data_IF_156293962503
#
_entry.id   IF_156293962503
#
_cell.length_a   1.000
_cell.length_b   1.000
_cell.length_c   1.000
_cell.angle_alpha   90.00
_cell.angle_beta   90.00
_cell.angle_gamma   90.00
#
_symmetry.space_group_name_H-M   'P 1'
#
loop_
_entity.id
_entity.type
_entity.pdbx_description
1 polymer ?
#
# COMPACT_ATOMS: atom_id res chain seq x y z
N UNK A 1 -3.06 -26.42 -57.91
CA UNK A 1 -2.38 -25.11 -58.40
C UNK A 1 -1.74 -24.21 -57.67
N UNK A 2 -0.45 -23.82 -57.64
CA UNK A 2 0.77 -22.63 -57.30
C UNK A 2 1.04 -21.68 -58.10
N UNK A 3 1.26 -20.56 -58.93
CA UNK A 3 1.60 -20.00 -59.75
C UNK A 3 3.28 -19.10 -58.45
N UNK A 4 4.06 -19.71 -59.38
CA UNK A 4 5.19 -18.53 -59.55
C UNK A 4 6.19 -17.85 -58.40
N UNK A 5 7.29 -17.38 -59.00
CA UNK A 5 8.30 -17.51 -59.87
C UNK A 5 9.74 -17.87 -58.95
N UNK A 6 11.15 -17.63 -59.47
CA UNK A 6 12.41 -18.54 -58.97
C UNK A 6 13.22 -17.23 -59.33
N UNK A 7 14.04 -16.21 -58.35
CA UNK A 7 15.18 -15.79 -58.69
C UNK A 7 16.47 -16.65 -59.63
N UNK A 8 17.25 -15.94 -60.22
CA UNK A 8 18.37 -16.65 -61.04
C UNK A 8 19.84 -16.06 -60.21
N UNK A 9 20.50 -17.09 -60.07
CA UNK A 9 21.80 -16.79 -59.47
C UNK A 9 23.20 -16.69 -60.19
N UNK A 10 23.65 -15.45 -60.22
CA UNK A 10 25.44 -15.92 -60.46
C UNK A 10 26.24 -14.88 -59.82
N UNK A 11 27.39 -15.62 -59.20
CA UNK A 11 28.69 -15.62 -58.58
C UNK A 11 29.47 -14.63 -59.85
N UNK A 12 30.77 -13.93 -59.30
CA UNK A 12 31.92 -14.08 -59.53
C UNK A 12 33.21 -13.26 -58.70
N UNK A 13 34.10 -14.24 -58.00
CA UNK A 13 34.97 -13.86 -57.46
C UNK A 13 35.88 -12.73 -57.87
N UNK A 14 37.08 -11.78 -56.56
CA UNK A 14 38.39 -11.12 -57.24
C UNK A 14 39.15 -11.98 -57.56
N UNK A 15 39.89 -10.92 -58.20
CA UNK A 15 41.29 -10.37 -57.91
C UNK A 15 42.02 -9.43 -57.91
N UNK A 16 43.11 -9.06 -57.69
CA UNK A 16 44.24 -7.80 -57.34
C UNK A 16 44.71 -7.37 -58.76
N UNK A 17 45.01 -6.06 -58.85
CA UNK A 17 46.40 -5.83 -59.42
C UNK A 17 46.39 -4.13 -58.84
N UNK A 18 47.65 -4.14 -58.93
CA UNK A 18 47.93 -2.90 -57.77
C UNK A 18 49.12 -1.99 -58.72
N UNK A 19 49.25 -0.67 -59.40
CA UNK A 19 49.97 -0.25 -59.89
C UNK A 19 50.23 1.59 -59.40
N UNK A 20 51.07 1.50 -58.43
CA UNK A 20 51.18 3.08 -58.07
C UNK A 20 51.67 4.20 -58.79
N UNK A 21 51.06 5.34 -58.17
CA UNK A 21 51.63 6.89 -59.14
C UNK A 21 51.12 7.89 -58.06
N UNK A 22 51.95 7.89 -57.63
CA UNK A 22 52.54 9.34 -56.48
C UNK A 22 51.72 10.83 -56.63
N UNK A 23 50.95 11.26 -55.82
CA UNK A 23 50.87 12.86 -55.50
C UNK A 23 50.92 13.81 -56.16
N UNK A 24 49.67 14.53 -56.43
CA UNK A 24 49.69 15.69 -56.07
C UNK A 24 49.03 16.23 -54.83
N UNK A 25 48.79 16.94 -53.82
CA UNK A 25 48.24 17.75 -52.89
C UNK A 25 46.90 18.43 -53.66
N UNK A 26 45.94 18.30 -52.51
CA UNK A 26 44.92 19.63 -52.34
C UNK A 26 44.20 19.26 -50.88
N UNK A 27 44.53 19.92 -50.00
CA UNK A 27 44.12 20.00 -48.65
C UNK A 27 42.83 19.26 -48.14
N UNK A 28 42.46 19.09 -47.41
CA UNK A 28 41.35 18.37 -46.18
C UNK A 28 40.12 19.65 -45.38
N UNK A 29 39.20 19.81 -45.93
CA UNK A 29 38.40 20.54 -44.88
C UNK A 29 37.91 19.60 -44.21
N UNK A 30 38.45 19.56 -42.64
CA UNK A 30 38.04 18.87 -41.44
C UNK A 30 36.34 19.28 -41.67
N UNK A 31 35.74 18.32 -41.03
CA UNK A 31 33.98 18.37 -40.78
C UNK A 31 34.44 19.32 -38.92
N UNK A 32 33.24 19.98 -39.29
CA UNK A 32 32.93 20.51 -37.86
C UNK A 32 32.41 19.41 -36.88
N UNK A 33 32.87 18.74 -36.14
CA UNK A 33 32.91 18.36 -34.94
C UNK A 33 32.03 19.05 -34.28
N UNK A 34 30.96 18.23 -33.79
CA UNK A 34 29.36 18.94 -32.83
C UNK A 34 30.07 18.36 -31.23
N UNK A 35 30.85 19.60 -30.98
CA UNK A 35 31.45 19.71 -29.49
C UNK A 35 29.69 19.88 -28.79
N UNK A 36 29.03 18.94 -28.29
CA UNK A 36 28.64 19.13 -27.26
C UNK A 36 28.65 20.07 -26.22
N UNK A 37 29.17 20.97 -25.68
CA UNK A 37 29.11 21.66 -24.87
C UNK A 37 28.90 20.80 -23.56
N UNK A 38 29.68 20.40 -22.77
CA UNK A 38 29.65 19.22 -21.67
C UNK A 38 30.04 20.99 -20.46
N UNK A 39 28.62 21.57 -20.09
CA UNK A 39 28.38 22.44 -19.32
C UNK A 39 29.12 21.57 -17.51
N UNK A 40 30.14 21.62 -17.12
CA UNK A 40 30.63 21.12 -16.15
C UNK A 40 29.92 21.27 -14.80
N UNK A 41 28.84 22.28 -14.91
CA UNK A 41 28.25 22.54 -13.71
C UNK A 41 26.75 21.50 -13.68
N UNK A 42 26.96 21.19 -14.56
CA UNK A 42 25.38 20.30 -14.78
C UNK A 42 25.67 18.91 -14.29
N UNK A 43 27.10 18.56 -14.69
CA UNK A 43 27.72 17.30 -13.71
C UNK A 43 27.85 16.82 -12.67
N UNK A 44 27.17 17.74 -12.11
CA UNK A 44 27.58 17.64 -9.78
C UNK A 44 26.87 16.51 -9.29
N UNK A 45 27.31 15.84 -8.37
CA UNK A 45 26.06 14.61 -7.61
C UNK A 45 25.00 15.03 -7.08
N UNK A 46 25.26 16.70 -6.36
CA UNK A 46 24.76 16.98 -5.65
C UNK A 46 24.53 18.88 -5.80
N UNK A 47 23.30 19.24 -5.80
CA UNK A 47 22.97 20.57 -5.76
C UNK A 47 22.08 21.35 -4.65
N UNK A 48 22.74 21.85 -3.62
CA UNK A 48 22.06 22.94 -2.81
C UNK A 48 21.77 23.84 -3.21
N UNK A 49 20.49 24.47 -2.87
CA UNK A 49 19.57 25.49 -3.49
C UNK A 49 18.99 26.01 -2.34
N UNK A 50 19.60 27.45 -1.69
CA UNK A 50 18.66 28.04 -0.81
C UNK A 50 18.33 29.34 -0.90
N UNK A 51 18.94 30.05 -2.49
CA UNK A 51 18.65 31.43 -3.10
C UNK A 51 18.58 31.36 -4.30
N UNK A 52 17.02 32.38 -4.72
CA UNK A 52 17.48 32.58 -6.08
C UNK A 52 18.87 32.07 -7.12
N UNK A 53 19.74 32.98 -6.52
CA UNK A 53 21.16 32.96 -7.09
C UNK A 53 21.93 31.70 -7.47
N UNK A 54 21.12 30.45 -6.34
CA UNK A 54 21.80 29.20 -6.42
C UNK A 54 21.31 28.54 -7.51
N UNK A 55 19.42 29.01 -7.70
CA UNK A 55 18.99 28.16 -8.76
C UNK A 55 19.53 28.78 -10.07
N UNK A 56 19.43 29.71 -10.25
CA UNK A 56 19.43 30.77 -11.52
C UNK A 56 21.63 30.32 -12.12
N UNK A 57 22.15 29.63 -11.24
CA UNK A 57 23.29 28.94 -11.65
C UNK A 57 23.26 27.45 -11.90
N UNK A 58 22.38 27.01 -12.21
CA UNK A 58 21.96 25.68 -12.57
C UNK A 58 20.47 25.85 -13.98
N UNK A 59 19.91 26.59 -13.66
CA UNK A 59 18.88 27.39 -14.75
C UNK A 59 19.05 26.94 -16.65
N UNK A 60 20.20 27.22 -17.31
CA UNK A 60 20.76 26.67 -18.40
C UNK A 60 21.03 25.38 -18.88
N UNK A 61 21.45 24.09 -17.72
CA UNK A 61 21.30 23.10 -17.36
C UNK A 61 20.23 22.69 -18.16
N UNK A 62 20.23 21.84 -19.43
CA UNK A 62 18.70 20.92 -19.85
C UNK A 62 18.81 19.60 -18.78
N UNK A 63 19.77 18.91 -18.60
CA UNK A 63 20.06 17.86 -17.81
C UNK A 63 20.98 18.21 -16.40
N UNK A 64 20.28 18.20 -15.43
CA UNK A 64 21.32 17.42 -14.17
C UNK A 64 21.48 16.30 -13.79
N UNK A 65 22.91 15.68 -13.63
CA UNK A 65 23.52 14.72 -13.34
C UNK A 65 22.81 13.91 -11.78
N UNK A 66 22.60 14.79 -10.84
CA UNK A 66 22.78 14.17 -9.66
C UNK A 66 21.63 14.91 -8.95
N UNK A 67 21.28 15.11 -7.43
CA UNK A 67 19.52 15.63 -7.16
C UNK A 67 19.82 17.25 -6.46
N UNK A 68 18.99 17.43 -6.87
CA UNK A 68 18.90 18.76 -6.19
C UNK A 68 17.94 18.94 -4.80
N UNK A 69 18.99 19.62 -4.09
CA UNK A 69 18.12 19.58 -2.44
C UNK A 69 17.61 21.41 -1.99
N UNK A 70 16.55 21.83 -1.86
CA UNK A 70 16.02 22.65 -2.03
C UNK A 70 15.95 22.96 -0.42
N UNK A 71 16.59 23.78 0.49
CA UNK A 71 15.88 23.56 1.72
C UNK A 71 15.98 25.39 2.31
N UNK A 72 15.39 25.83 3.04
CA UNK A 72 15.25 27.34 3.05
C UNK A 72 15.22 28.31 2.60
N UNK A 73 14.48 28.31 1.32
CA UNK A 73 14.63 28.60 0.37
C UNK A 73 13.88 30.34 0.24
N UNK A 74 14.83 31.22 -0.03
CA UNK A 74 13.86 33.03 0.20
C UNK A 74 13.25 33.47 -0.27
N UNK A 75 12.47 32.68 -1.61
CA UNK A 75 11.56 33.23 -2.12
C UNK A 75 10.24 32.77 -1.98
N UNK A 76 9.42 33.81 -2.93
CA UNK A 76 8.38 33.11 -3.48
C UNK A 76 7.94 31.75 -4.43
N UNK A 77 8.47 31.67 -5.16
CA UNK A 77 8.39 30.93 -6.52
C UNK A 77 10.01 30.42 -6.21
N UNK A 78 9.63 28.90 -6.79
CA UNK A 78 10.36 28.02 -7.01
C UNK A 78 10.48 27.64 -8.44
N UNK A 79 11.32 28.24 -9.85
CA UNK A 79 11.14 27.99 -11.16
C UNK A 79 12.50 26.88 -11.53
N UNK A 80 12.35 25.95 -12.05
CA UNK A 80 13.20 25.40 -12.53
C UNK A 80 13.50 25.59 -14.25
N UNK A 81 12.68 26.70 -14.65
CA UNK A 81 12.97 26.96 -16.11
C UNK A 81 13.03 25.57 -16.75
N UNK A 82 14.27 25.73 -17.58
CA UNK A 82 15.05 24.89 -18.62
C UNK A 82 15.03 23.72 -18.26
N UNK A 83 15.27 23.17 -17.22
CA UNK A 83 15.75 22.16 -16.59
C UNK A 83 14.62 20.97 -17.32
N UNK A 84 14.83 19.65 -18.47
CA UNK A 84 13.91 18.74 -18.67
C UNK A 84 14.17 17.42 -17.94
N UNK A 85 15.45 17.19 -17.23
CA UNK A 85 15.78 15.96 -16.21
C UNK A 85 16.68 16.44 -15.21
N UNK A 86 16.48 15.44 -14.32
CA UNK A 86 16.89 15.47 -12.85
C UNK A 86 17.35 13.84 -12.79
N UNK A 87 18.32 13.59 -13.34
CA UNK A 87 19.04 12.31 -13.08
C UNK A 87 18.97 11.65 -11.60
N UNK A 88 19.15 12.36 -10.37
CA UNK A 88 18.76 12.34 -9.10
C UNK A 88 17.44 12.64 -8.46
N UNK A 89 17.39 12.86 -7.34
CA UNK A 89 16.27 13.35 -6.57
C UNK A 89 15.92 14.61 -7.15
N UNK A 90 14.83 15.08 -6.69
CA UNK A 90 14.29 16.78 -6.43
C UNK A 90 13.22 16.77 -5.04
N UNK A 91 14.30 17.04 -4.42
CA UNK A 91 13.86 17.10 -2.69
C UNK A 91 13.72 18.76 -2.42
N UNK A 92 12.72 19.20 -2.14
CA UNK A 92 12.00 20.78 -1.22
C UNK A 92 11.86 20.70 -0.11
N UNK A 93 12.28 21.00 0.75
CA UNK A 93 11.77 20.65 2.07
C UNK A 93 11.81 22.47 3.29
N UNK A 94 10.92 22.29 4.11
CA UNK A 94 11.48 23.73 5.28
C UNK A 94 10.85 24.72 4.58
N UNK A 95 10.69 24.98 3.32
CA UNK A 95 10.49 26.49 2.80
C UNK A 95 9.08 27.24 2.83
N UNK A 96 9.03 27.54 4.01
CA UNK A 96 7.89 28.17 4.67
C UNK A 96 7.65 29.82 3.59
N UNK A 97 8.42 29.85 3.03
CA UNK A 97 8.01 31.53 2.02
C UNK A 97 7.58 31.14 0.80
N UNK A 98 7.75 29.62 0.27
CA UNK A 98 7.24 29.30 -0.90
C UNK A 98 6.34 28.90 -1.05
N UNK A 99 5.15 29.89 -2.57
CA UNK A 99 4.09 30.04 -2.65
C UNK A 99 3.80 28.66 -3.96
N UNK A 100 4.55 28.63 -4.31
CA UNK A 100 4.34 28.15 -6.20
C UNK A 100 6.09 27.40 -6.59
N UNK A 101 5.50 26.46 -7.23
CA UNK A 101 6.76 25.55 -7.60
C UNK A 101 6.43 25.35 -9.33
N UNK A 102 7.19 25.42 -10.14
CA UNK A 102 6.82 25.06 -11.44
C UNK A 102 7.87 25.02 -12.17
N UNK A 103 7.91 24.00 -12.69
CA UNK A 103 9.14 22.88 -13.94
C UNK A 103 7.89 23.06 -15.37
N UNK A 104 8.14 23.93 -16.13
CA UNK A 104 7.45 23.84 -17.13
C UNK A 104 7.98 22.86 -18.65
N UNK A 105 9.25 22.51 -17.85
CA UNK A 105 10.31 21.79 -19.22
C UNK A 105 10.13 20.98 -18.59
N UNK A 106 10.26 20.05 -17.37
CA UNK A 106 10.86 19.17 -16.73
C UNK A 106 9.89 17.81 -17.03
N UNK A 107 10.47 16.62 -17.52
CA UNK A 107 10.10 15.67 -18.16
C UNK A 107 10.56 14.61 -17.25
N UNK A 108 11.19 14.35 -16.33
CA UNK A 108 11.94 13.09 -15.44
C UNK A 108 12.71 13.54 -14.48
N UNK A 109 12.68 12.94 -13.61
CA UNK A 109 12.93 12.85 -12.27
C UNK A 109 13.51 11.07 -11.81
N UNK A 110 14.94 11.22 -12.09
CA UNK A 110 15.44 9.50 -11.75
C UNK A 110 14.88 8.86 -10.54
N UNK A 111 14.70 10.01 -9.50
CA UNK A 111 14.64 8.98 -7.90
C UNK A 111 13.52 9.76 -7.87
N UNK A 112 13.23 9.98 -6.43
CA UNK A 112 12.12 10.44 -5.30
C UNK A 112 12.05 12.41 -5.89
N UNK A 113 10.83 12.54 -5.93
CA UNK A 113 10.54 13.46 -6.00
C UNK A 113 9.69 13.62 -4.25
N UNK A 114 10.31 14.89 -3.97
CA UNK A 114 10.05 15.04 -2.05
C UNK A 114 9.49 16.47 -2.05
N UNK A 115 8.23 16.57 -1.41
CA UNK A 115 7.82 18.11 -1.39
C UNK A 115 7.97 17.58 0.31
N UNK A 116 8.34 18.67 1.44
CA UNK A 116 8.12 18.29 2.81
C UNK A 116 7.90 20.04 4.04
N UNK A 117 7.00 19.75 4.57
CA UNK A 117 6.80 20.62 5.35
C UNK A 117 7.19 22.47 4.36
N UNK A 118 5.99 22.05 3.39
CA UNK A 118 6.02 23.45 2.85
C UNK A 118 4.04 23.94 2.78
N UNK A 119 4.66 24.55 4.19
CA UNK A 119 3.29 25.41 4.81
C UNK A 119 2.12 26.58 3.88
N UNK A 120 3.33 27.18 3.31
CA UNK A 120 2.66 28.18 2.17
C UNK A 120 2.24 27.52 0.82
N UNK A 121 2.91 26.63 0.24
CA UNK A 121 2.79 25.73 -1.02
C UNK A 121 1.05 25.68 -1.48
N UNK A 122 1.00 26.54 -2.46
CA UNK A 122 -0.47 26.60 -2.87
C UNK A 122 -0.58 26.13 -4.24
N UNK A 123 0.49 25.80 -5.44
CA UNK A 123 0.69 25.53 -6.54
C UNK A 123 1.82 24.52 -7.00
N UNK A 124 1.43 23.36 -7.86
CA UNK A 124 2.76 22.75 -7.98
C UNK A 124 2.19 22.41 -9.41
N UNK A 125 3.02 23.16 -10.08
CA UNK A 125 2.95 22.94 -11.80
C UNK A 125 3.88 21.85 -12.73
N UNK A 126 3.75 21.34 -12.88
CA UNK A 126 4.93 20.26 -14.02
C UNK A 126 4.15 19.69 -15.50
N UNK A 127 3.92 20.43 -16.00
CA UNK A 127 2.19 19.81 -17.27
C UNK A 127 3.29 18.50 -17.99
N UNK A 128 4.64 18.73 -18.14
CA UNK A 128 5.38 17.63 -18.88
C UNK A 128 6.11 16.35 -18.30
N UNK A 129 5.92 16.37 -17.03
CA UNK A 129 6.55 15.25 -16.29
C UNK A 129 5.83 14.16 -16.38
N UNK A 130 6.79 13.18 -16.90
CA UNK A 130 6.27 11.78 -17.28
C UNK A 130 6.57 10.42 -16.95
N UNK A 131 7.89 11.15 -16.12
CA UNK A 131 8.78 9.62 -15.07
C UNK A 131 9.34 10.45 -13.55
N UNK A 132 9.16 9.73 -12.74
CA UNK A 132 9.30 9.88 -11.27
C UNK A 132 9.59 8.44 -10.45
N UNK A 133 10.73 7.95 -9.82
CA UNK A 133 10.52 6.43 -9.32
C UNK A 133 9.73 7.09 -8.05
N UNK A 134 9.70 8.12 -7.37
CA UNK A 134 8.87 8.33 -6.11
C UNK A 134 8.63 9.28 -6.02
N UNK A 135 6.82 9.80 -6.07
CA UNK A 135 6.10 10.74 -5.24
C UNK A 135 6.55 10.39 -3.41
N UNK A 136 6.90 11.83 -3.08
CA UNK A 136 6.79 11.51 -1.94
C UNK A 136 6.04 12.91 -1.45
N UNK A 137 5.13 13.25 -0.53
CA UNK A 137 4.54 14.80 -0.43
C UNK A 137 4.04 14.23 1.19
N UNK A 138 4.09 15.15 2.00
CA UNK A 138 4.43 15.41 3.13
C UNK A 138 3.35 16.88 3.76
N UNK A 139 3.12 17.33 4.66
CA UNK A 139 3.05 17.99 5.23
C UNK A 139 2.66 19.72 4.20
N UNK A 140 2.29 19.67 3.38
CA UNK A 140 1.08 20.29 2.43
C UNK A 140 0.09 20.78 2.38
N UNK A 141 -0.51 22.14 3.50
CA UNK A 141 -1.85 21.85 4.70
C UNK A 141 -2.71 22.80 3.54
N UNK A 142 -1.85 23.72 2.38
CA UNK A 142 -2.81 24.85 1.59
C UNK A 142 -3.01 24.16 -0.02
N UNK A 143 -2.09 22.96 -0.25
CA UNK A 143 -1.85 22.74 -1.71
C UNK A 143 -2.97 22.09 -2.09
N UNK A 144 -3.81 23.04 -3.10
CA UNK A 144 -5.07 22.83 -3.76
C UNK A 144 -4.56 22.70 -5.52
N UNK A 145 -3.57 23.45 -5.99
CA UNK A 145 -3.55 23.02 -7.02
C UNK A 145 -2.03 22.05 -7.54
N UNK A 146 -2.57 20.97 -8.59
CA UNK A 146 -1.33 20.17 -8.96
C UNK A 146 -1.80 20.38 -10.76
N UNK A 147 -0.98 20.59 -11.37
CA UNK A 147 -0.82 20.30 -12.51
C UNK A 147 0.41 19.07 -13.22
N UNK A 148 -0.43 18.38 -13.68
CA UNK A 148 0.45 17.26 -14.59
C UNK A 148 0.02 16.81 -16.01
N UNK A 149 0.00 17.48 -16.80
CA UNK A 149 -1.07 17.77 -18.07
C UNK A 149 -0.98 16.48 -18.88
N UNK A 150 0.29 16.07 -18.84
CA UNK A 150 1.10 15.11 -19.43
C UNK A 150 0.88 13.71 -18.55
N UNK A 151 -0.11 13.40 -17.45
CA UNK A 151 0.42 12.24 -16.66
C UNK A 151 1.66 11.74 -16.50
N UNK A 152 1.12 11.04 -15.54
CA UNK A 152 2.97 10.20 -14.90
C UNK A 152 2.63 8.71 -15.55
N UNK A 153 3.78 8.49 -16.38
CA UNK A 153 3.29 7.45 -17.16
C UNK A 153 4.11 6.25 -16.47
N UNK A 154 5.45 6.36 -15.76
CA UNK A 154 6.72 6.27 -14.88
C UNK A 154 6.63 6.25 -13.50
N UNK A 155 5.73 5.74 -12.42
CA UNK A 155 5.72 5.81 -11.31
C UNK A 155 5.98 4.38 -10.46
N UNK A 156 6.87 4.54 -9.75
CA UNK A 156 6.85 2.98 -8.32
C UNK A 156 6.30 2.96 -7.32
N UNK A 157 6.24 4.53 -6.67
CA UNK A 157 5.84 4.96 -5.44
C UNK A 157 5.05 6.26 -5.30
N UNK A 158 3.84 5.79 -5.01
CA UNK A 158 3.25 7.17 -4.24
C UNK A 158 2.96 7.41 -2.53
N UNK A 159 3.47 8.59 -2.04
CA UNK A 159 3.37 8.16 -0.60
C UNK A 159 2.75 10.06 -0.15
N UNK A 160 1.68 9.90 0.28
CA UNK A 160 0.91 11.29 0.23
C UNK A 160 0.31 11.66 1.62
N UNK A 161 0.49 12.50 2.16
CA UNK A 161 -0.20 12.84 3.70
C UNK A 161 -0.05 14.41 4.35
N UNK A 162 -0.86 14.67 4.95
CA UNK A 162 -1.04 16.00 5.40
C UNK A 162 -1.58 17.38 4.57
N UNK A 163 -2.30 17.00 2.98
CA UNK A 163 -2.78 18.11 1.91
C UNK A 163 -3.62 17.97 1.86
N UNK A 164 -4.01 19.47 1.14
CA UNK A 164 -5.51 19.99 1.10
C UNK A 164 -6.03 19.71 -0.18
N UNK A 165 -5.52 18.42 -0.68
CA UNK A 165 -6.01 17.99 -2.81
C UNK A 165 -7.02 17.84 -2.05
N UNK A 166 -7.91 17.66 -3.48
CA UNK A 166 -9.48 17.03 -3.10
C UNK A 166 -9.38 16.15 -4.11
N UNK A 167 -8.67 15.56 -4.86
CA UNK A 167 -8.59 14.91 -5.63
C UNK A 167 -7.32 14.10 -5.61
N UNK A 168 -6.57 13.18 -5.89
CA UNK A 168 -5.11 12.53 -6.41
C UNK A 168 -6.02 12.01 -7.81
N UNK A 169 -4.93 11.28 -8.87
CA UNK A 169 -4.68 10.95 -10.08
C UNK A 169 -4.00 11.03 -11.13
N UNK A 170 -3.92 10.75 -11.92
CA UNK A 170 -3.11 11.13 -13.28
C UNK A 170 -1.60 10.23 -13.50
N UNK A 171 -2.00 9.27 -12.61
CA UNK A 171 -0.84 8.16 -12.91
C UNK A 171 -1.30 6.92 -13.52
N UNK A 172 -1.06 6.60 -14.83
CA UNK A 172 -1.56 5.47 -15.58
C UNK A 172 -0.56 4.54 -15.42
N UNK A 173 -0.43 3.38 -14.51
CA UNK A 173 0.98 2.00 -14.61
C UNK A 173 0.30 1.00 -14.21
N UNK A 174 1.03 0.00 -14.23
CA UNK A 174 0.66 -1.36 -14.53
C UNK A 174 0.80 -1.81 -13.16
N UNK A 175 2.23 -1.30 -12.17
CA UNK A 175 2.74 -1.93 -11.13
C UNK A 175 3.01 -0.29 -10.45
N UNK A 176 2.99 -0.69 -8.92
CA UNK A 176 3.38 0.25 -8.13
C UNK A 176 4.34 -0.62 -6.74
N UNK A 177 5.13 -0.23 -6.00
CA UNK A 177 5.47 -0.69 -4.80
C UNK A 177 4.72 -0.01 -4.14
N UNK A 178 4.23 1.17 -3.79
CA UNK A 178 3.62 1.58 -2.88
C UNK A 178 2.54 2.50 -3.21
N UNK A 179 1.80 2.58 -2.73
CA UNK A 179 0.48 3.30 -3.02
C UNK A 179 0.05 3.63 -1.05
N UNK A 180 0.34 5.04 -0.54
CA UNK A 180 0.25 5.22 0.62
C UNK A 180 -0.39 6.67 0.68
N UNK A 181 -1.62 6.67 0.98
CA UNK A 181 -2.74 7.98 0.94
C UNK A 181 -3.27 8.30 2.13
N UNK A 182 -2.12 8.88 3.17
CA UNK A 182 -3.19 9.25 4.26
C UNK A 182 -3.42 10.88 4.73
N UNK A 183 -4.58 10.63 6.26
CA UNK A 183 -4.58 12.20 6.91
C UNK A 183 -4.90 13.14 5.77
N UNK A 184 -5.42 13.20 4.25
CA UNK A 184 -5.81 14.49 3.45
C UNK A 184 -6.72 14.14 3.63
N UNK A 185 -7.56 15.19 4.69
CA UNK A 185 -9.00 15.59 5.29
C UNK A 185 -9.98 16.32 4.20
N UNK A 186 -9.43 16.38 2.90
CA UNK A 186 -10.31 17.30 1.53
C UNK A 186 -10.05 15.94 0.14
N UNK A 187 -9.00 15.40 0.48
CA UNK A 187 -9.03 14.17 -0.74
C UNK A 187 -10.05 13.31 -0.69
N UNK A 188 -11.46 13.61 -1.60
CA UNK A 188 -12.42 12.77 -1.95
C UNK A 188 -12.34 11.42 -2.93
N UNK A 189 -11.37 11.60 -3.84
CA UNK A 189 -11.60 10.51 -4.90
C UNK A 189 -9.99 10.25 -4.85
N UNK A 190 -9.59 9.09 -5.04
CA UNK A 190 -8.42 7.72 -5.66
C UNK A 190 -9.28 7.01 -6.45
N UNK A 191 -8.61 7.23 -8.25
CA UNK A 191 -8.64 6.39 -9.11
C UNK A 191 -7.52 6.08 -9.50
N UNK A 192 -7.27 4.84 -9.60
CA UNK A 192 -6.25 4.74 -10.60
C UNK A 192 -6.45 3.27 -11.50
N UNK A 193 -5.72 2.71 -12.97
CA UNK A 193 -5.42 1.62 -13.33
C UNK A 193 -4.57 0.46 -13.06
N UNK A 194 -3.82 0.60 -12.25
CA UNK A 194 -2.82 0.03 -11.67
C UNK A 194 -3.51 -1.87 -11.07
N UNK A 195 -2.61 -2.26 -11.71
CA UNK A 195 -3.03 -3.99 -11.65
C UNK A 195 -2.10 -4.77 -11.01
N UNK A 196 -0.58 -4.11 -10.20
CA UNK A 196 -0.24 -4.68 -9.12
C UNK A 196 0.36 -3.61 -7.94
N UNK A 197 0.11 -3.90 -7.01
CA UNK A 197 1.02 -2.99 -5.55
C UNK A 197 1.90 -4.20 -5.19
N UNK A 198 2.64 -4.16 -5.57
CA UNK A 198 4.07 -4.91 -4.81
C UNK A 198 4.53 -4.96 -3.26
N UNK A 199 4.03 -3.84 -2.61
CA UNK A 199 4.92 -3.65 -1.27
C UNK A 199 3.29 -3.30 -0.29
N UNK A 200 2.50 -2.42 -0.97
CA UNK A 200 1.95 -1.96 0.22
C UNK A 200 0.53 -1.08 -0.46
N UNK A 201 -0.24 -1.24 0.17
CA UNK A 201 -1.73 -0.34 -0.20
C UNK A 201 -2.16 0.06 1.18
N UNK A 202 -2.23 1.66 1.38
CA UNK A 202 -2.76 2.11 2.68
C UNK A 202 -3.49 3.25 2.42
N UNK A 203 -4.80 3.11 2.46
CA UNK A 203 -5.57 3.88 2.46
C UNK A 203 -6.24 4.31 3.75
N UNK A 204 -6.57 5.33 4.80
CA UNK A 204 -6.69 5.38 5.85
C UNK A 204 -6.71 7.03 5.73
N UNK A 205 -7.81 7.77 7.04
CA UNK A 205 -7.94 8.99 7.78
C UNK A 205 -7.94 10.30 6.60
N UNK A 206 -8.51 9.76 5.43
CA UNK A 206 -8.91 11.34 4.80
C UNK A 206 -9.97 11.66 4.42
N UNK A 207 -10.30 12.60 3.62
CA UNK A 207 -11.98 12.99 3.59
C UNK A 207 -13.32 11.81 3.45
N UNK A 208 -14.13 12.31 4.88
CA UNK A 208 -14.78 11.54 5.47
C UNK A 208 -15.77 10.87 4.16
N UNK A 209 -16.05 11.01 2.94
CA UNK A 209 -16.92 10.82 1.82
C UNK A 209 -15.75 10.24 0.62
N UNK A 210 -14.62 9.59 1.22
CA UNK A 210 -13.83 9.38 0.22
C UNK A 210 -13.79 8.17 -0.66
N UNK A 211 -13.66 8.00 -2.10
CA UNK A 211 -14.19 6.78 -3.22
C UNK A 211 -12.93 6.53 -3.68
N UNK A 212 -12.63 5.11 -3.35
CA UNK A 212 -11.29 4.92 -3.67
C UNK A 212 -11.63 3.43 -5.11
N UNK A 213 -11.14 3.51 -6.34
CA UNK A 213 -11.34 3.00 -7.26
C UNK A 213 -10.13 2.44 -8.45
N UNK A 214 -9.91 1.02 -7.91
CA UNK A 214 -8.71 0.35 -8.23
C UNK A 214 -9.10 -0.99 -9.26
N UNK A 215 -10.43 -0.60 -9.92
CA UNK A 215 -10.97 -2.00 -10.63
C UNK A 215 -9.93 -3.08 -11.44
N UNK A 216 -9.17 -2.27 -12.06
CA UNK A 216 -7.73 -3.59 -12.54
C UNK A 216 -7.14 -4.17 -11.54
N UNK A 217 -7.03 -3.65 -10.38
CA UNK A 217 -5.96 -4.33 -9.30
C UNK A 217 -6.08 -5.74 -9.24
N UNK A 218 -5.17 -6.31 -9.41
CA UNK A 218 -5.35 -7.80 -9.19
C UNK A 218 -4.76 -8.56 -8.45
N UNK A 219 -3.50 -8.28 -8.18
CA UNK A 219 -2.64 -8.44 -7.10
C UNK A 219 -2.46 -7.25 -6.00
N UNK A 220 -2.26 -7.84 -4.52
CA UNK A 220 -1.35 -6.53 -4.12
C UNK A 220 -0.96 -7.37 -2.58
N UNK A 221 0.15 -6.73 -1.57
CA UNK A 221 1.06 -7.84 -1.47
C UNK A 221 0.33 -7.43 0.32
N UNK A 222 0.08 -5.88 0.63
CA UNK A 222 -0.35 -5.93 2.19
C UNK A 222 -1.25 -5.15 1.72
N UNK A 223 -2.90 -5.09 2.01
CA UNK A 223 -4.03 -4.05 1.89
C UNK A 223 -4.29 -3.49 3.17
N UNK A 224 -4.48 -2.44 3.29
CA UNK A 224 -5.29 -1.72 4.88
C UNK A 224 -6.18 -0.54 3.76
N UNK A 225 -7.21 -0.53 4.24
CA UNK A 225 -8.57 0.32 3.88
C UNK A 225 -9.29 1.01 5.57
N UNK A 226 -8.53 1.83 5.17
CA UNK A 226 -10.11 2.81 6.98
C UNK A 226 -10.52 3.63 6.55
N UNK A 227 -11.42 4.28 6.92
CA UNK A 227 -12.18 5.79 7.08
C UNK A 227 -12.59 6.01 5.48
N UNK A 228 -12.92 4.78 4.77
CA UNK A 228 -13.43 4.92 3.38
C UNK A 228 -14.94 4.74 3.21
N UNK A 229 -15.57 5.39 2.51
CA UNK A 229 -17.41 5.43 2.01
C UNK A 229 -17.09 4.38 0.61
N UNK A 230 -16.47 4.35 0.13
CA UNK A 230 -17.03 3.50 -0.83
C UNK A 230 -15.48 3.03 -1.53
N UNK A 231 -15.70 1.35 -2.43
CA UNK A 231 -14.40 1.25 -2.66
C UNK A 231 -14.60 0.24 -3.75
N UNK A 232 -13.65 0.16 -4.64
CA UNK A 232 -13.88 -0.21 -5.73
C UNK A 232 -12.89 -1.38 -5.97
N UNK A 233 -12.43 -2.80 -5.46
CA UNK A 233 -11.87 -3.87 -5.98
C UNK A 233 -12.15 -5.05 -6.66
N UNK A 234 -12.87 -4.77 -7.81
CA UNK A 234 -13.48 -6.15 -8.48
C UNK A 234 -12.66 -6.61 -9.15
N UNK A 235 -11.65 -6.92 -9.27
CA UNK A 235 -10.98 -7.44 -9.94
C UNK A 235 -9.66 -8.05 -9.38
N UNK A 236 -8.96 -7.73 -8.00
CA UNK A 236 -8.58 -8.34 -6.92
C UNK A 236 -8.89 -9.69 -6.54
N UNK A 237 -7.77 -10.83 -7.38
CA UNK A 237 -7.54 -11.70 -6.66
C UNK A 237 -5.87 -12.33 -5.71
N UNK A 238 -5.35 -11.64 -5.35
CA UNK A 238 -4.56 -12.09 -4.31
C UNK A 238 -4.54 -11.08 -3.33
N UNK A 239 -4.40 -11.12 -2.07
CA UNK A 239 -3.21 -10.42 -1.36
C UNK A 239 -2.52 -11.17 -0.74
N UNK A 240 -1.23 -11.44 -1.06
CA UNK A 240 -0.24 -12.11 -0.53
C UNK A 240 0.43 -12.29 1.35
N UNK A 241 0.11 -11.30 1.76
CA UNK A 241 0.02 -11.22 3.08
C UNK A 241 -1.41 -10.64 3.44
N UNK A 242 -1.84 -9.68 4.31
CA UNK A 242 -2.85 -9.17 5.30
C UNK A 242 -3.67 -8.15 4.16
N UNK A 243 -5.58 -8.16 4.64
CA UNK A 243 -6.40 -7.63 3.71
C UNK A 243 -6.93 -6.84 5.42
N UNK A 244 -6.85 -5.75 5.62
CA UNK A 244 -7.62 -5.31 6.79
C UNK A 244 -8.33 -4.03 6.08
N UNK A 245 -9.90 -4.57 6.51
CA UNK A 245 -10.48 -3.41 6.06
C UNK A 245 -11.65 -2.85 7.16
N UNK A 246 -10.91 -1.89 7.69
CA UNK A 246 -11.89 -1.49 9.02
C UNK A 246 -12.12 -0.26 9.53
N UNK A 247 -13.20 0.12 10.07
CA UNK A 247 -13.68 1.52 10.17
C UNK A 247 -14.14 2.14 9.02
N UNK A 248 -14.64 1.89 7.99
CA UNK A 248 -15.13 1.87 6.75
C UNK A 248 -16.75 2.37 6.90
N UNK A 249 -17.18 3.35 6.26
CA UNK A 249 -18.54 3.62 6.30
C UNK A 249 -19.48 2.85 4.61
N UNK A 250 -18.55 2.18 3.93
CA UNK A 250 -19.24 1.65 2.71
C UNK A 250 -20.63 0.69 3.35
N UNK A 251 -21.41 0.23 2.60
CA UNK A 251 -22.38 -0.86 3.07
C UNK A 251 -22.33 -1.97 2.06
N UNK A 252 -21.41 -1.71 1.10
CA UNK A 252 -20.84 -3.14 0.20
C UNK A 252 -19.52 -3.26 0.39
N UNK A 253 -19.11 -4.72 0.44
CA UNK A 253 -17.94 -5.15 0.10
C UNK A 253 -17.56 -6.16 -0.87
N UNK A 254 -17.54 -5.55 -2.04
CA UNK A 254 -17.67 -6.58 -3.47
C UNK A 254 -16.08 -7.12 -3.94
N UNK A 255 -15.93 -8.65 -3.41
CA UNK A 255 -14.54 -9.16 -3.95
C UNK A 255 -14.51 -10.32 -4.58
N UNK A 256 -15.75 -10.52 -5.83
CA UNK A 256 -16.05 -11.51 -6.41
C UNK A 256 -14.84 -12.36 -6.87
N UNK A 257 -13.79 -11.80 -7.15
CA UNK A 257 -12.76 -12.58 -7.50
C UNK A 257 -11.42 -13.00 -6.69
N UNK A 258 -11.63 -12.34 -5.19
CA UNK A 258 -10.43 -12.57 -4.65
C UNK A 258 -10.36 -14.21 -4.31
N UNK A 259 -9.18 -15.06 -4.46
CA UNK A 259 -9.08 -16.09 -4.08
C UNK A 259 -8.37 -16.99 -2.82
N UNK A 260 -7.41 -16.23 -2.42
CA UNK A 260 -6.75 -16.03 -1.26
C UNK A 260 -6.29 -15.14 -0.73
N UNK A 261 -5.64 -15.05 1.00
CA UNK A 261 -5.01 -13.86 1.26
C UNK A 261 -3.82 -14.71 2.31
N UNK A 262 -2.54 -14.62 2.14
CA UNK A 262 -1.48 -15.14 2.86
C UNK A 262 -1.86 -15.42 4.00
N UNK A 263 -1.85 -14.19 5.23
CA UNK A 263 -2.08 -13.81 6.31
C UNK A 263 -3.66 -13.65 6.86
N UNK A 264 -3.99 -12.81 7.50
CA UNK A 264 -5.00 -12.14 8.06
C UNK A 264 -6.21 -11.72 6.80
N UNK A 265 -7.10 -12.19 6.87
CA UNK A 265 -8.59 -11.30 6.39
C UNK A 265 -9.26 -10.70 7.41
N UNK A 266 -9.41 -9.21 7.51
CA UNK A 266 -10.13 -8.32 8.72
C UNK A 266 -10.76 -7.76 8.57
N UNK A 267 -12.03 -7.88 8.70
CA UNK A 267 -13.16 -6.98 8.54
C UNK A 267 -13.76 -6.70 9.97
N UNK A 268 -13.20 -5.52 10.10
CA UNK A 268 -13.51 -4.77 11.70
C UNK A 268 -14.06 -3.44 11.97
N UNK A 269 -15.32 -3.50 12.37
CA UNK A 269 -15.69 -2.20 12.81
C UNK A 269 -16.93 -1.30 11.71
N UNK A 270 -16.77 -2.39 10.81
CA UNK A 270 -17.62 -1.49 9.42
C UNK A 270 -19.20 -1.28 9.95
N UNK A 271 -19.38 -0.46 10.25
CA UNK A 271 -20.93 -0.68 11.08
C UNK A 271 -22.05 -0.29 10.07
N UNK A 272 -21.99 0.35 8.52
CA UNK A 272 -22.83 0.40 7.63
C UNK A 272 -22.70 -1.01 6.53
N UNK A 273 -21.68 -1.81 6.49
CA UNK A 273 -21.73 -2.89 5.80
C UNK A 273 -22.85 -4.13 5.72
N UNK A 274 -22.90 -4.11 4.98
CA UNK A 274 -24.48 -5.20 5.00
C UNK A 274 -24.08 -6.33 4.04
N UNK A 275 -23.45 -5.69 2.83
CA UNK A 275 -23.76 -6.66 1.54
C UNK A 275 -22.29 -7.14 1.54
N UNK A 276 -21.69 -8.21 1.57
CA UNK A 276 -20.38 -8.86 1.87
C UNK A 276 -20.15 -9.58 0.38
N UNK A 277 -19.12 -10.00 -0.20
CA UNK A 277 -18.98 -11.27 -1.70
C UNK A 277 -17.75 -11.59 -1.52
N UNK A 278 -17.66 -12.62 -0.90
CA UNK A 278 -15.85 -13.28 -1.19
C UNK A 278 -16.22 -14.77 -1.58
N UNK A 279 -17.06 -15.11 -2.64
CA UNK A 279 -17.35 -16.35 -3.02
C UNK A 279 -16.44 -17.23 -4.07
N UNK A 280 -15.37 -16.25 -4.06
CA UNK A 280 -14.13 -17.19 -5.10
C UNK A 280 -13.01 -17.48 -4.13
N UNK A 281 -13.48 -16.89 -2.30
CA UNK A 281 -11.84 -17.07 -1.47
C UNK A 281 -11.97 -18.54 -1.46
N UNK A 282 -10.95 -19.25 -1.17
CA UNK A 282 -10.53 -20.54 -0.66
C UNK A 282 -10.10 -20.57 0.30
N UNK A 283 -8.97 -19.64 0.64
CA UNK A 283 -8.18 -20.18 1.70
C UNK A 283 -7.63 -18.55 2.25
N UNK A 284 -7.01 -18.71 3.32
CA UNK A 284 -7.04 -17.50 4.44
C UNK A 284 -5.81 -18.32 5.28
N UNK A 285 -4.22 -17.86 4.33
CA UNK A 285 -3.15 -18.57 5.34
C UNK A 285 -2.76 -18.35 6.78
N UNK A 286 -3.39 -17.21 7.26
CA UNK A 286 -3.36 -17.03 8.48
C UNK A 286 -5.11 -16.63 9.28
N UNK A 287 -5.42 -15.85 10.00
CA UNK A 287 -6.60 -15.61 10.42
C UNK A 287 -7.53 -15.01 10.06
N UNK A 288 -8.88 -15.26 10.49
CA UNK A 288 -10.13 -15.03 9.82
C UNK A 288 -10.63 -13.52 10.67
N UNK A 289 -11.00 -12.42 10.71
CA UNK A 289 -11.74 -11.77 11.53
C UNK A 289 -12.68 -10.96 11.22
N UNK A 290 -14.16 -11.25 11.51
CA UNK A 290 -15.63 -10.41 11.60
C UNK A 290 -15.71 -9.89 12.41
N UNK A 291 -15.36 -8.93 12.63
CA UNK A 291 -15.49 -7.99 14.63
C UNK A 291 -16.41 -6.96 14.38
N UNK A 292 -17.35 -6.62 15.23
CA UNK A 292 -18.31 -5.41 15.24
C UNK A 292 -18.22 -4.80 14.16
N UNK A 293 -19.29 -5.43 12.82
CA UNK A 293 -19.71 -4.84 11.89
C UNK A 293 -21.28 -5.10 12.10
N UNK A 294 -21.84 -4.07 12.87
CA UNK A 294 -23.47 -3.96 13.12
C UNK A 294 -24.55 -4.34 12.41
N UNK A 295 -24.05 -4.24 11.07
CA UNK A 295 -24.96 -4.22 10.20
C UNK A 295 -24.77 -6.18 9.59
N UNK A 296 -23.78 -7.03 10.07
CA UNK A 296 -23.71 -8.11 9.37
C UNK A 296 -24.01 -9.07 10.27
N UNK A 297 -25.26 -10.06 10.25
CA UNK A 297 -25.96 -10.91 11.16
C UNK A 297 -26.15 -12.31 10.55
N UNK A 298 -25.45 -12.64 9.40
CA UNK A 298 -25.34 -13.38 8.94
C UNK A 298 -23.95 -13.73 8.11
N UNK A 299 -23.44 -14.66 8.24
CA UNK A 299 -22.34 -15.07 7.37
C UNK A 299 -22.15 -16.37 7.01
N UNK A 300 -22.83 -16.25 5.96
CA UNK A 300 -22.81 -16.61 4.22
C UNK A 300 -21.97 -16.61 3.25
N UNK A 301 -20.98 -15.23 2.99
CA UNK A 301 -20.78 -14.76 1.92
C UNK A 301 -18.88 -15.60 1.53
N UNK A 302 -18.65 -16.76 2.18
CA UNK A 302 -17.62 -17.83 1.87
C UNK A 302 -17.82 -18.99 1.66
N UNK A 303 -18.64 -19.12 0.14
CA UNK A 303 -18.98 -20.58 -0.08
C UNK A 303 -18.19 -21.31 -1.00
N UNK A 304 -16.99 -20.70 -0.76
CA UNK A 304 -15.55 -21.16 -1.62
C UNK A 304 -14.59 -21.92 -0.26
N UNK A 305 -15.06 -21.44 0.75
CA UNK A 305 -13.58 -21.27 1.64
C UNK A 305 -13.42 -22.57 2.16
N UNK A 306 -11.79 -23.33 1.95
CA UNK A 306 -11.55 -24.45 2.46
C UNK A 306 -10.83 -24.36 3.29
N UNK A 307 -9.64 -23.55 3.58
CA UNK A 307 -9.33 -23.78 4.57
C UNK A 307 -8.74 -21.95 5.27
N UNK A 308 -7.94 -22.26 6.81
CA UNK A 308 -7.73 -20.83 7.18
C UNK A 308 -6.41 -21.87 8.06
N UNK A 309 -5.53 -21.12 8.21
CA UNK A 309 -4.30 -21.22 8.51
C UNK A 309 -3.94 -21.12 10.19
N UNK A 310 -4.90 -20.21 10.32
CA UNK A 310 -4.97 -19.35 11.70
C UNK A 310 -5.90 -20.17 12.57
N UNK A 311 -6.39 -18.73 12.94
CA UNK A 311 -8.07 -18.66 13.87
C UNK A 311 -9.00 -17.99 13.16
N UNK A 312 -10.14 -18.40 13.15
CA UNK A 312 -11.37 -17.62 13.26
C UNK A 312 -11.79 -16.98 14.29
N UNK A 313 -12.54 -15.76 14.66
CA UNK A 313 -12.58 -14.35 15.26
C UNK A 313 -13.69 -13.94 14.61
N UNK A 314 -14.95 -14.16 15.59
CA UNK A 314 -16.64 -13.56 15.17
C UNK A 314 -16.71 -13.05 15.87
N UNK A 315 -17.00 -12.02 16.03
CA UNK A 315 -17.53 -10.78 17.38
C UNK A 315 -18.95 -10.13 16.75
N UNK A 316 -20.01 -9.96 17.23
CA UNK A 316 -21.27 -9.18 16.75
C UNK A 316 -22.60 -9.39 17.42
N UNK A 317 -23.53 -9.30 16.50
CA UNK A 317 -24.92 -9.13 16.51
C UNK A 317 -25.26 -10.36 15.59
N UNK A 318 -24.15 -11.31 15.01
CA UNK A 318 -24.34 -12.67 14.48
C UNK A 318 -25.19 -13.48 14.55
N UNK A 319 -26.65 -14.01 13.97
CA UNK A 319 -27.56 -14.87 14.22
C UNK A 319 -27.06 -16.33 13.65
N UNK A 320 -26.17 -16.26 12.81
CA UNK A 320 -25.69 -17.50 12.04
C UNK A 320 -24.25 -17.32 11.25
N UNK A 321 -23.81 -18.61 11.12
CA UNK A 321 -22.61 -18.53 9.75
C UNK A 321 -22.57 -20.01 9.12
N UNK A 322 -22.21 -20.04 8.09
CA UNK A 322 -22.48 -21.16 7.28
C UNK A 322 -21.07 -21.58 6.28
N UNK A 323 -20.28 -22.74 6.58
CA UNK A 323 -19.56 -23.22 5.61
C UNK A 323 -19.74 -24.35 4.73
N UNK A 324 -19.92 -24.65 3.51
CA UNK A 324 -19.98 -25.57 2.36
C UNK A 324 -18.78 -26.02 2.47
N UNK A 325 -17.77 -25.35 2.30
CA UNK A 325 -16.46 -26.05 1.68
C UNK A 325 -15.65 -26.06 2.81
N UNK A 326 -15.62 -25.90 4.13
CA UNK A 326 -14.71 -25.72 5.18
C UNK A 326 -13.96 -26.76 5.52
N UNK A 327 -12.52 -27.36 5.35
CA UNK A 327 -12.46 -28.86 5.58
C UNK A 327 -11.52 -28.31 7.01
N UNK A 328 -10.52 -27.42 7.30
CA UNK A 328 -9.50 -27.24 8.20
C UNK A 328 -9.55 -25.82 8.29
N UNK A 329 -9.31 -25.54 9.67
CA UNK A 329 -9.07 -23.93 10.28
C UNK A 329 -7.62 -24.69 11.51
N UNK A 330 -6.51 -24.32 11.16
CA UNK A 330 -5.56 -24.92 12.20
C UNK A 330 -5.22 -24.09 13.15
N UNK A 331 -6.14 -23.35 14.00
CA UNK A 331 -5.71 -22.87 14.77
C UNK A 331 -7.39 -22.10 15.47
N UNK A 332 -7.52 -21.63 16.65
CA UNK A 332 -8.82 -21.61 17.24
C UNK A 332 -10.18 -21.02 16.45
N UNK A 333 -10.98 -21.60 16.57
CA UNK A 333 -12.37 -20.71 16.49
C UNK A 333 -13.10 -20.14 17.47
N UNK A 334 -13.12 -18.90 17.58
CA UNK A 334 -13.59 -18.18 18.85
C UNK A 334 -15.24 -17.67 17.74
N UNK A 335 -16.49 -17.58 18.55
CA UNK A 335 -17.48 -17.25 18.30
C UNK A 335 -17.99 -16.51 19.55
N UNK A 336 -18.02 -14.94 19.58
CA UNK A 336 -18.71 -14.48 20.31
C UNK A 336 -19.86 -13.57 19.91
N UNK A 337 -21.31 -14.28 19.89
CA UNK A 337 -22.42 -13.44 19.74
C UNK A 337 -23.09 -12.85 20.28
N UNK A 338 -23.10 -11.52 20.43
CA UNK A 338 -24.27 -10.84 21.23
C UNK A 338 -26.49 -11.34 20.86
N UNK A 339 -26.76 -12.28 19.80
CA UNK A 339 -27.63 -12.45 19.30
C UNK A 339 -28.05 -13.75 20.30
N UNK A 340 -29.60 -13.28 20.56
CA UNK A 340 -29.96 -14.20 21.55
C UNK A 340 -30.66 -15.42 20.60
N UNK A 341 -30.65 -15.45 19.05
CA UNK A 341 -30.98 -16.29 18.46
C UNK A 341 -29.68 -17.59 17.89
N UNK A 342 -28.28 -17.09 18.30
CA UNK A 342 -27.53 -17.94 18.13
C UNK A 342 -27.23 -18.88 18.83
N UNK A 343 -27.15 -20.06 17.92
CA UNK A 343 -27.28 -21.41 18.63
C UNK A 343 -25.58 -21.91 18.52
N UNK A 344 -25.09 -21.68 19.93
CA UNK A 344 -23.58 -22.50 20.17
C UNK A 344 -23.81 -23.77 20.00
N UNK A 345 -24.66 -24.77 20.59
CA UNK A 345 -24.54 -26.06 20.75
C UNK A 345 -24.48 -26.65 19.05
N UNK A 346 -25.11 -26.14 18.11
CA UNK A 346 -25.15 -26.30 16.80
C UNK A 346 -24.24 -26.07 15.87
N UNK A 347 -23.41 -24.81 15.96
CA UNK A 347 -22.55 -24.24 15.89
C UNK A 347 -21.11 -25.26 16.14
N UNK A 348 -21.27 -25.23 17.01
CA UNK A 348 -19.56 -26.08 17.68
C UNK A 348 -20.19 -27.42 16.91
N UNK A 349 -21.01 -27.79 17.02
CA UNK A 349 -21.22 -29.34 16.60
C UNK A 349 -21.15 -29.69 15.20
N UNK A 350 -22.25 -28.48 14.43
CA UNK A 350 -21.75 -28.73 12.97
C UNK A 350 -21.27 -28.19 11.96
N UNK A 351 -20.79 -26.55 12.69
CA UNK A 351 -19.71 -25.75 11.92
C UNK A 351 -18.25 -26.22 12.00
N UNK A 352 -18.05 -26.22 13.28
CA UNK A 352 -15.89 -26.23 13.59
C UNK A 352 -15.87 -27.50 14.13
N UNK A 353 -16.61 -28.26 15.02
CA UNK A 353 -16.01 -29.48 15.67
C UNK A 353 -14.98 -30.22 14.52
N UNK A 354 -15.75 -30.69 13.70
CA UNK A 354 -14.62 -31.40 12.48
C UNK A 354 -13.71 -31.00 11.75
N UNK A 355 -13.50 -29.49 11.81
CA UNK A 355 -12.68 -29.17 10.98
C UNK A 355 -11.61 -28.15 11.76
N UNK A 356 -11.52 -28.17 13.05
CA UNK A 356 -10.65 -27.37 13.58
C UNK A 356 -9.41 -28.13 14.35
N UNK A 357 -8.47 -28.04 14.45
CA UNK A 357 -7.17 -28.81 14.27
C UNK A 357 -6.10 -27.77 15.27
N UNK A 358 -6.28 -28.33 16.17
CA UNK A 358 -5.14 -27.47 17.21
C UNK A 358 -5.81 -26.41 17.54
N UNK A 359 -5.67 -26.11 19.10
CA UNK A 359 -6.49 -24.66 19.65
C UNK A 359 -7.47 -25.14 20.40
N UNK A 360 -8.57 -24.46 20.49
CA UNK A 360 -10.20 -24.39 21.15
C UNK A 360 -11.45 -23.94 20.27
N UNK A 361 -12.74 -24.48 20.72
CA UNK A 361 -13.50 -24.25 19.86
C UNK A 361 -13.94 -23.44 21.03
N UNK A 362 -14.37 -21.65 21.02
CA UNK A 362 -15.10 -21.04 22.24
C UNK A 362 -16.37 -20.50 21.37
N UNK A 363 -17.23 -20.64 22.16
CA UNK A 363 -18.75 -20.10 21.58
C UNK A 363 -19.53 -19.58 22.78
N UNK A 364 -19.56 -18.28 22.71
CA UNK A 364 -20.50 -17.37 23.28
C UNK A 364 -21.89 -16.77 22.29
N UNK A 365 -22.96 -16.97 23.45
CA UNK A 365 -24.08 -16.45 22.50
C UNK A 365 -24.76 -15.03 23.54
N UNK A 366 -25.89 -14.55 22.81
CA UNK A 366 -27.00 -13.64 23.69
C UNK A 366 -27.57 -14.04 25.03
N UNK A 367 -27.74 -15.50 24.52
CA UNK A 367 -28.39 -16.61 25.94
C UNK A 367 -27.78 -16.67 27.20
N UNK A 368 -26.70 -16.24 27.45
CA UNK A 368 -25.37 -16.95 28.28
C UNK A 368 -24.10 -15.69 28.37
N UNK A 369 -23.63 -15.47 29.81
CA UNK A 369 -23.03 -14.46 30.35
C UNK A 369 -21.34 -15.37 30.23
N UNK A 370 -21.59 -16.58 30.30
CA UNK A 370 -20.10 -17.74 30.19
C UNK A 370 -19.78 -18.11 28.78
N UNK A 371 -18.75 -18.52 27.86
CA UNK A 371 -18.81 -18.93 26.61
C UNK A 371 -18.28 -20.29 26.89
N UNK A 372 -19.28 -21.68 25.95
CA UNK A 372 -18.62 -22.72 25.79
C UNK A 372 -17.58 -22.98 25.24
N UNK A 373 -16.67 -24.01 25.91
CA UNK A 373 -15.44 -24.16 25.17
C UNK A 373 -14.67 -25.69 25.18
N UNK A 374 -14.63 -25.88 24.00
CA UNK A 374 -13.29 -27.27 24.01
C UNK A 374 -12.32 -27.14 23.68
N UNK A 375 -11.21 -27.65 24.29
CA UNK A 375 -9.78 -27.74 23.76
C UNK A 375 -9.71 -28.41 22.55
N UNK A 376 -9.01 -28.44 21.60
CA UNK A 376 -8.93 -29.32 20.44
C UNK A 376 -7.21 -29.45 20.03
N UNK A 377 -7.26 -31.15 20.55
CA UNK A 377 -5.55 -30.80 19.93
C UNK A 377 -5.17 -31.03 17.81
N UNK A 378 -4.28 -31.39 17.77
CA UNK A 378 -3.65 -31.27 16.21
C UNK A 378 -4.43 -32.65 15.55
N UNK A 379 -4.81 -33.30 15.92
CA UNK A 379 -5.55 -34.94 15.50
C UNK A 379 -7.43 -34.42 15.34
N UNK A 380 -7.34 -33.51 15.69
CA UNK A 380 -8.92 -33.39 16.10
C UNK A 380 -9.66 -34.28 17.70
N UNK A 381 -9.16 -34.53 18.47
CA UNK A 381 -9.75 -34.73 19.63
C UNK A 381 -10.10 -33.39 20.26
N UNK A 382 -11.13 -33.75 20.88
CA UNK A 382 -11.29 -32.77 21.89
C UNK A 382 -11.83 -33.39 23.37
N UNK A 383 -11.83 -32.43 24.46
CA UNK A 383 -11.93 -32.28 25.14
C UNK A 383 -12.37 -30.97 26.20
N UNK A 384 -13.59 -31.04 27.36
CA UNK A 384 -14.17 -29.93 27.56
C UNK A 384 -13.59 -28.73 28.30
N UNK A 385 -13.05 -27.78 27.94
CA UNK A 385 -12.47 -26.78 28.74
C UNK A 385 -13.22 -26.09 29.62
N UNK A 386 -12.22 -25.26 30.26
CA UNK A 386 -12.86 -24.33 31.53
C UNK A 386 -13.93 -23.46 30.40
N UNK A 387 -15.27 -22.98 31.34
CA UNK A 387 -16.09 -21.61 30.53
C UNK A 387 -14.99 -20.37 30.58
N UNK A 388 -15.40 -20.01 29.14
CA UNK A 388 -14.93 -17.90 29.03
C UNK A 388 -15.97 -17.40 29.52
N UNK A 389 -15.55 -16.06 29.02
CA UNK A 389 -16.64 -14.96 29.33
C UNK A 389 -16.99 -14.40 27.99
N UNK A 390 -18.34 -14.46 27.86
CA UNK A 390 -19.18 -13.81 26.86
C UNK A 390 -19.22 -12.64 27.20
N UNK A 391 -18.05 -11.62 27.40
CA UNK A 391 -18.14 -10.27 27.14
C UNK A 391 -18.80 -9.70 26.33
N UNK A 392 -20.17 -9.15 26.33
CA UNK A 392 -20.93 -8.28 25.07
C UNK A 392 -20.30 -6.80 24.99
N UNK A 393 -19.23 -6.47 25.70
CA UNK A 393 -19.06 -5.15 26.15
C UNK A 393 -17.78 -4.74 24.85
N UNK A 394 -18.54 -3.28 23.99
CA UNK A 394 -17.52 -2.83 22.73
C UNK A 394 -16.23 -2.06 23.71
N UNK A 395 -15.32 -2.26 24.30
CA UNK A 395 -14.52 -2.01 24.93
C UNK A 395 -13.63 -2.90 25.86
N UNK A 396 -12.41 -3.66 24.67
CA UNK A 396 -11.20 -4.61 25.04
C UNK A 396 -10.13 -4.54 23.50
N UNK A 397 -9.93 -3.48 23.07
CA UNK A 397 -8.44 -3.53 22.27
C UNK A 397 -7.75 -3.78 23.16
N UNK A 398 -7.47 -5.26 23.27
CA UNK A 398 -6.04 -5.72 23.72
C UNK A 398 -5.67 -6.65 22.94
N UNK A 399 -4.38 -6.02 21.89
CA UNK A 399 -3.88 -6.60 20.82
C UNK A 399 -2.63 -7.54 20.94
N UNK A 400 -2.64 -8.33 22.52
CA UNK A 400 -1.59 -8.95 23.06
C UNK A 400 -2.19 -10.29 23.28
N UNK A 401 -2.18 -11.74 21.77
CA UNK A 401 -2.03 -12.39 21.91
C UNK A 401 -1.38 -13.36 20.83
N UNK A 402 -1.22 -12.39 19.56
CA UNK A 402 -1.04 -13.07 17.87
C UNK A 402 0.54 -13.17 17.81
N UNK A 403 1.44 -12.94 18.38
CA UNK A 403 2.55 -13.56 18.10
C UNK A 403 3.17 -14.09 19.44
N UNK A 404 3.24 -15.38 19.00
CA UNK A 404 4.04 -16.48 19.66
C UNK A 404 3.58 -17.85 18.94
N UNK A 405 4.22 -18.26 18.39
CA UNK A 405 4.47 -19.65 17.61
C UNK A 405 5.23 -19.78 16.46
N UNK A 406 5.87 -20.11 16.73
CA UNK A 406 7.15 -20.66 15.82
C UNK A 406 8.32 -20.30 16.01
N UNK A 407 9.51 -21.23 16.99
CA UNK A 407 10.51 -21.98 16.68
C UNK A 407 10.90 -22.57 18.05
N UNK A 408 10.78 -24.03 18.04
CA UNK A 408 10.93 -24.64 18.76
C UNK A 408 12.36 -25.08 18.20
N UNK A 409 13.45 -24.74 19.44
CA UNK A 409 14.62 -25.59 19.27
C UNK A 409 15.40 -25.46 21.01
N UNK A 410 15.15 -26.45 21.21
CA UNK A 410 15.71 -27.27 22.70
C UNK A 410 17.07 -26.42 23.57
N UNK A 411 17.07 -25.81 24.65
CA UNK A 411 17.45 -26.36 25.48
C UNK A 411 17.15 -25.93 27.24
N UNK A 412 17.51 -27.37 28.06
CA UNK A 412 17.36 -26.90 29.16
C UNK A 412 18.06 -25.89 30.20
N UNK A 413 17.80 -24.83 31.06
CA UNK A 413 18.23 -24.35 31.67
C UNK A 413 17.62 -23.68 33.32
N UNK A 414 17.76 -24.76 33.79
CA UNK A 414 16.98 -24.84 35.17
C UNK A 414 17.83 -23.88 36.34
N UNK A 415 17.25 -22.86 36.94
CA UNK A 415 17.70 -22.70 38.15
C UNK A 415 18.66 -21.07 38.40
N UNK A 416 17.88 -20.10 38.34
CA UNK A 416 18.60 -19.03 39.10
C UNK A 416 17.33 -18.08 39.56
N UNK A 417 17.12 -18.13 41.09
CA UNK A 417 16.29 -18.00 41.64
C UNK A 417 16.70 -16.04 42.20
N UNK A 418 16.02 -15.39 42.11
CA UNK A 418 15.69 -14.14 43.12
C UNK A 418 16.95 -13.13 44.09
N UNK A 419 17.52 -12.23 42.88
CA UNK A 419 17.58 -10.78 43.60
C UNK A 419 17.36 -9.84 42.33
N UNK A 420 16.57 -8.86 42.41
CA UNK A 420 16.52 -7.46 42.74
C UNK A 420 14.98 -7.13 42.47
N UNK A 421 14.47 -6.65 43.63
CA UNK A 421 13.65 -5.40 44.05
C UNK A 421 14.15 -4.23 44.40
N UNK A 422 13.27 -3.40 43.85
CA UNK A 422 13.77 -1.96 43.85
C UNK A 422 14.44 -1.42 42.43
N UNK A 423 13.96 -0.59 41.97
CA UNK A 423 13.28 1.01 41.52
C UNK A 423 12.22 1.14 40.31
N UNK A 424 10.96 1.29 40.87
CA UNK A 424 10.11 1.97 39.56
C UNK A 424 8.85 2.53 40.12
N UNK A 425 9.36 3.98 40.99
CA UNK A 425 8.05 4.71 40.97
C UNK A 425 8.28 6.30 41.37
N UNK A 426 8.02 7.12 39.88
CA UNK A 426 7.86 8.52 39.54
C UNK A 426 7.39 8.42 38.71
N UNK A 427 6.59 8.81 37.68
CA UNK A 427 6.13 9.68 36.34
C UNK A 427 5.01 9.71 36.26
N UNK A 428 3.95 10.66 36.54
CA UNK A 428 2.39 10.63 36.68
C UNK A 428 2.38 12.41 36.86
N UNK A 429 1.93 13.38 36.32
CA UNK A 429 1.13 14.23 36.27
C UNK A 429 1.77 15.70 35.42
N UNK A 430 1.03 16.23 34.75
CA UNK A 430 1.15 17.61 34.15
C UNK A 430 1.79 17.87 32.70
N UNK A 431 1.69 18.47 31.39
CA UNK A 431 0.43 19.31 31.83
C UNK A 431 -0.09 19.35 30.49
N UNK A 432 -1.35 20.13 29.94
CA UNK A 432 -2.17 20.27 29.18
C UNK A 432 -2.20 21.76 29.69
N UNK A 433 -2.60 22.72 28.30
CA UNK A 433 -2.67 24.19 28.44
C UNK A 433 -1.69 24.88 28.30
N UNK A 434 -1.01 25.15 26.75
CA UNK A 434 -1.65 26.47 26.72
C UNK A 434 -1.20 26.51 25.03
N UNK A 435 -2.13 27.89 24.65
CA UNK A 435 -1.78 28.39 23.20
C UNK A 435 -1.49 28.97 23.59
N UNK A 436 -0.21 28.92 22.39
CA UNK A 436 0.20 30.30 21.81
C UNK A 436 0.48 29.69 20.41
#
# INVERSE_FOLDING_TARGET
MKFNCKLCFSTFVLLNTCLASKFVSQSEKKGATLVTDVQPKCFKSEYNIRTAGDLAAISDCAVISGSIHVSDFDSDTLYLGSIKEVKGDLTVKNCSSLLRMEGPSLNSVGGMFELNTLNSLTSLSFPKLESVETLKWKVLPILTFVNFDSGIKKINSVIMSDTSLTGFGGFNVETLKTLNINNNRFLERIESTVSEITEELLISANARNIRVSLPNLVWVKTLTVKDTEDINLESLQIVEKSADFSHNKFTKLDLPNMKSTGNTLSIINNKNLKDVNFDKLSEVGGGLMIIDNDQIDEIDFFSSLRSVGGAIEFHGNIKSNHFNDLKIIKGSAIMKSSSESFDCSDWMKNEVARVVRGGKVECGSGKSSTTEVLLVDESGESTQGEPGINDNNKNTSNKESFLKQKNGASSNWTTFSKKFAMVVSVYSIGILLQLL
#
